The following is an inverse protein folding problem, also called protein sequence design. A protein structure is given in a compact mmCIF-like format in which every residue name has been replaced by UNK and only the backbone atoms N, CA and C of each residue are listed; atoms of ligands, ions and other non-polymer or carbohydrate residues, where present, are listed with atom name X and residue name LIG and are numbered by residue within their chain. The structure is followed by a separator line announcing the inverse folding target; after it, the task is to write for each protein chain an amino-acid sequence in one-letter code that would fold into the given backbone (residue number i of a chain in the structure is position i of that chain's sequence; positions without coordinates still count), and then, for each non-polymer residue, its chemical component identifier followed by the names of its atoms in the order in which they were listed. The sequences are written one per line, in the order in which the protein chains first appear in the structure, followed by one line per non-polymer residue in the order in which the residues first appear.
data_IF_641934332143
#
_entry.id   IF_641934332143
#
_cell.length_a   1.000
_cell.length_b   1.000
_cell.length_c   1.000
_cell.angle_alpha   90.00
_cell.angle_beta   90.00
_cell.angle_gamma   90.00
#
_symmetry.space_group_name_H-M   'P 1'
#
loop_
_entity.id
_entity.type
_entity.pdbx_description
1 polymer ?
#
# COMPACT_ATOMS: atom_id res chain seq x y z
N UNK A 1 -2.30 7.49 51.54
CA UNK A 1 -3.07 6.74 50.14
C UNK A 1 -1.28 6.97 49.33
N UNK A 2 -0.83 5.52 48.92
CA UNK A 2 0.06 5.32 47.98
C UNK A 2 0.09 5.74 46.91
N UNK A 3 0.78 6.63 46.11
CA UNK A 3 0.33 6.88 45.06
C UNK A 3 1.58 5.54 44.17
N UNK A 4 0.57 4.87 43.74
CA UNK A 4 1.33 3.41 43.14
C UNK A 4 1.69 4.40 41.72
N UNK A 5 3.13 5.02 41.49
CA UNK A 5 3.66 4.97 40.55
C UNK A 5 3.74 4.14 39.19
N UNK A 6 2.76 3.46 38.54
CA UNK A 6 2.85 2.82 37.28
C UNK A 6 4.35 3.27 36.52
N UNK A 7 5.10 2.16 36.60
CA UNK A 7 6.31 2.32 35.74
C UNK A 7 5.97 2.95 33.89
N UNK A 8 6.66 4.34 34.32
CA UNK A 8 6.00 5.00 32.98
C UNK A 8 7.30 4.14 31.87
N UNK A 9 6.35 3.12 30.88
CA UNK A 9 6.91 2.59 29.85
C UNK A 9 7.61 3.82 28.76
N UNK A 10 8.76 3.57 28.60
CA UNK A 10 8.77 4.59 27.64
C UNK A 10 8.67 3.99 25.77
N UNK A 11 7.99 5.39 25.22
CA UNK A 11 7.59 5.07 24.14
C UNK A 11 8.30 6.07 22.77
N UNK A 12 8.57 5.24 22.17
CA UNK A 12 9.48 5.91 21.04
C UNK A 12 8.20 5.78 19.33
N UNK A 13 8.76 6.73 18.63
CA UNK A 13 8.35 7.27 17.74
C UNK A 13 8.40 6.98 16.44
N UNK A 14 8.44 5.62 15.79
CA UNK A 14 8.57 5.67 14.54
C UNK A 14 8.25 6.52 13.32
N UNK A 15 8.74 6.37 12.54
CA UNK A 15 8.28 7.32 11.53
C UNK A 15 8.87 5.44 10.00
N UNK A 16 7.87 5.62 8.96
CA UNK A 16 7.87 4.59 7.66
C UNK A 16 7.07 4.75 6.64
N UNK A 17 8.18 4.73 5.66
CA UNK A 17 7.61 5.77 4.15
C UNK A 17 7.22 4.13 3.28
N UNK A 18 6.14 4.40 3.10
CA UNK A 18 5.77 3.24 1.81
C UNK A 18 5.29 4.51 0.03
N UNK A 19 6.90 4.29 -0.18
CA UNK A 19 7.18 4.76 -1.49
C UNK A 19 6.71 4.35 -2.54
N UNK A 20 5.87 4.53 -3.56
CA UNK A 20 5.38 3.88 -4.44
C UNK A 20 5.89 4.72 -5.89
N UNK A 21 6.10 3.94 -6.63
CA UNK A 21 6.44 4.31 -8.20
C UNK A 21 5.91 3.11 -8.86
N UNK A 22 5.28 3.34 -10.49
CA UNK A 22 5.04 2.56 -11.44
C UNK A 22 6.13 2.31 -12.83
N UNK A 23 6.56 1.45 -13.04
CA UNK A 23 7.12 0.84 -14.11
C UNK A 23 6.31 -0.04 -15.10
N UNK A 24 6.47 0.90 -16.33
CA UNK A 24 5.29 0.82 -17.19
C UNK A 24 3.99 -0.22 -16.08
N UNK A 25 3.69 -1.17 -16.27
CA UNK A 25 2.53 -1.51 -15.85
C UNK A 25 2.81 -2.49 -14.51
N UNK A 26 4.17 -2.19 -13.62
CA UNK A 26 4.22 -3.10 -12.48
C UNK A 26 4.47 -1.48 -11.53
N UNK A 27 3.54 -2.17 -10.35
CA UNK A 27 3.67 -1.54 -9.37
C UNK A 27 4.71 -1.32 -8.50
N UNK A 28 5.25 -0.65 -7.98
CA UNK A 28 6.82 -0.51 -7.33
C UNK A 28 6.59 -0.24 -5.96
N UNK A 29 7.32 -0.81 -4.89
CA UNK A 29 7.61 -0.31 -3.63
C UNK A 29 9.09 0.09 -3.05
N UNK A 30 9.49 0.68 -2.81
CA UNK A 30 11.11 0.86 -2.43
C UNK A 30 10.76 0.21 -0.83
N UNK A 31 11.92 -0.32 -0.75
CA UNK A 31 12.51 -1.29 0.37
C UNK A 31 14.03 -1.24 0.80
N UNK A 32 14.31 -1.52 1.92
CA UNK A 32 15.31 -1.35 2.38
C UNK A 32 15.11 -2.81 3.57
N UNK A 33 16.88 -3.35 3.25
CA UNK A 33 17.09 -4.18 4.21
C UNK A 33 18.14 -4.95 3.59
N UNK A 34 19.42 -5.87 4.27
CA UNK A 34 20.31 -6.31 3.73
C UNK A 34 20.10 -7.97 4.05
N UNK A 35 19.49 -8.19 4.92
CA UNK A 35 19.51 -9.95 5.88
C UNK A 35 18.66 -10.56 5.53
N UNK A 36 17.85 -11.10 4.32
CA UNK A 36 16.48 -11.63 4.11
C UNK A 36 14.92 -10.84 4.20
N UNK A 37 14.45 -10.29 5.23
CA UNK A 37 13.98 -9.49 4.91
C UNK A 37 13.80 -8.40 4.97
N UNK A 38 13.10 -7.74 4.37
CA UNK A 38 13.30 -6.11 3.63
C UNK A 38 11.80 -5.43 4.90
N UNK A 39 12.10 -4.03 4.75
CA UNK A 39 11.58 -3.10 5.46
C UNK A 39 11.19 -2.12 4.66
N UNK A 40 10.11 -1.62 4.86
CA UNK A 40 9.69 0.23 4.22
C UNK A 40 11.23 0.58 4.67
N UNK A 41 11.58 2.28 3.93
CA UNK A 41 12.42 3.20 4.88
C UNK A 41 11.53 3.66 6.07
N UNK A 42 12.37 3.98 6.67
CA UNK A 42 12.37 3.61 8.33
C UNK A 42 13.15 4.21 8.94
N UNK A 43 12.70 5.41 10.06
CA UNK A 43 13.43 5.66 11.29
C UNK A 43 13.24 6.08 12.39
N UNK A 44 13.76 6.62 13.73
CA UNK A 44 13.04 7.17 15.01
C UNK A 44 12.90 9.09 14.39
N UNK A 45 11.75 9.05 15.14
CA UNK A 45 11.86 10.60 15.43
C UNK A 45 12.24 11.67 16.23
N UNK A 46 13.02 12.76 15.85
CA UNK A 46 13.74 13.22 17.04
C UNK A 46 13.15 14.10 17.00
N UNK A 47 11.98 14.70 17.93
CA UNK A 47 11.63 16.30 18.13
C UNK A 47 12.58 17.53 18.42
N UNK A 48 13.68 17.15 18.57
CA UNK A 48 14.61 17.87 18.68
C UNK A 48 15.57 18.29 17.60
N UNK A 49 15.04 17.26 16.50
CA UNK A 49 15.99 17.77 15.46
C UNK A 49 15.22 18.23 14.12
N UNK A 50 13.51 17.53 14.47
CA UNK A 50 12.89 17.86 13.46
C UNK A 50 11.69 18.56 14.16
N UNK A 51 11.08 19.52 12.80
CA UNK A 51 9.56 20.26 13.75
C UNK A 51 8.32 19.47 13.73
N UNK A 52 8.62 18.68 12.33
CA UNK A 52 7.40 18.14 12.28
C UNK A 52 7.66 16.49 11.51
N UNK A 53 6.62 15.26 11.75
CA UNK A 53 7.19 14.17 11.43
C UNK A 53 7.28 13.90 9.84
N UNK A 54 6.64 15.22 8.62
CA UNK A 54 6.77 15.09 7.31
C UNK A 54 8.64 15.73 6.98
N UNK A 55 8.30 16.40 8.30
CA UNK A 55 10.12 16.51 8.16
C UNK A 55 11.27 15.95 8.19
N UNK A 56 11.04 15.24 9.70
CA UNK A 56 11.74 14.16 9.81
C UNK A 56 11.68 12.88 8.68
N UNK A 57 10.48 12.72 8.04
CA UNK A 57 10.66 11.58 7.19
C UNK A 57 11.36 12.22 6.07
N UNK A 58 10.83 13.32 5.42
CA UNK A 58 11.79 13.56 4.10
C UNK A 58 13.35 13.92 4.64
N UNK A 59 13.94 13.99 5.46
CA UNK A 59 15.07 13.79 5.77
C UNK A 59 15.70 11.94 5.35
N UNK A 60 14.76 11.43 6.34
CA UNK A 60 15.69 10.07 6.30
C UNK A 60 15.41 9.42 5.52
N UNK A 61 14.20 9.48 4.49
CA UNK A 61 13.99 9.12 3.41
C UNK A 61 15.27 9.78 2.24
N UNK A 62 15.60 10.53 2.42
CA UNK A 62 16.32 11.42 1.28
C UNK A 62 18.25 10.95 1.94
N UNK A 63 18.25 10.61 3.09
CA UNK A 63 19.49 10.52 4.06
C UNK A 63 19.62 8.80 3.31
N UNK A 64 18.96 7.74 3.73
CA UNK A 64 18.25 6.37 3.13
C UNK A 64 18.44 6.08 2.01
N UNK A 65 18.08 6.88 0.91
CA UNK A 65 17.55 6.16 -0.08
C UNK A 65 18.19 7.07 -1.28
N UNK A 66 18.41 8.58 -1.13
CA UNK A 66 18.92 9.87 -2.08
C UNK A 66 17.42 10.06 -2.76
N UNK A 67 16.40 9.65 -2.56
CA UNK A 67 15.47 9.96 -3.34
C UNK A 67 14.96 11.55 -2.31
N UNK A 68 14.38 12.48 -3.35
CA UNK A 68 13.69 13.51 -2.96
C UNK A 68 11.78 13.11 -3.41
N UNK A 69 11.08 12.86 -2.32
CA UNK A 69 9.93 12.40 -2.57
C UNK A 69 8.81 14.10 -2.80
N UNK A 70 8.65 13.75 -3.96
CA UNK A 70 7.41 15.14 -4.24
C UNK A 70 6.15 15.20 -3.18
N UNK A 71 5.29 14.07 -3.53
CA UNK A 71 4.37 13.62 -2.55
C UNK A 71 3.95 13.03 -1.26
N UNK A 72 3.84 13.66 -0.14
CA UNK A 72 3.68 12.61 0.91
C UNK A 72 2.32 12.92 1.45
N UNK A 73 1.80 11.63 2.37
CA UNK A 73 0.24 11.65 3.02
C UNK A 73 1.11 11.04 4.10
N UNK A 74 0.30 11.96 5.35
CA UNK A 74 0.09 10.58 6.73
C UNK A 74 -1.06 9.71 6.48
N UNK A 75 -0.96 8.82 6.68
CA UNK A 75 -1.95 7.85 6.50
C UNK A 75 -2.28 6.97 8.04
N UNK A 76 -2.02 6.49 8.83
CA UNK A 76 -2.17 6.21 9.95
C UNK A 76 -1.24 6.06 11.17
N UNK A 77 -1.83 5.72 12.20
CA UNK A 77 -0.39 5.29 13.21
C UNK A 77 -0.80 4.26 14.06
N UNK A 78 0.32 3.50 14.12
CA UNK A 78 0.80 1.83 14.37
C UNK A 78 1.16 1.91 15.65
N UNK A 79 0.33 1.74 16.38
CA UNK A 79 1.10 1.07 18.06
C UNK A 79 0.29 0.17 18.57
N UNK A 80 0.35 -1.14 18.08
CA UNK A 80 -0.86 -2.28 18.15
C UNK A 80 0.45 -2.85 19.16
N UNK A 81 0.78 -3.23 20.28
CA UNK A 81 1.52 -4.13 21.17
C UNK A 81 1.52 -5.01 20.79
N UNK A 82 2.87 -5.42 20.26
CA UNK A 82 3.41 -7.18 20.19
C UNK A 82 3.45 -7.19 18.57
N UNK A 83 3.22 -6.28 17.83
CA UNK A 83 3.31 -6.06 16.82
C UNK A 83 5.15 -5.71 16.04
N UNK A 84 5.41 -4.93 17.03
CA UNK A 84 7.35 -4.30 16.43
C UNK A 84 8.10 -5.14 17.20
N UNK A 85 7.51 -5.95 18.50
CA UNK A 85 8.62 -6.42 19.45
C UNK A 85 8.03 -8.01 19.19
N UNK A 86 9.43 -8.55 19.75
CA UNK A 86 8.88 -10.57 19.81
C UNK A 86 8.87 -11.05 21.00
N UNK A 87 7.98 -11.57 21.67
CA UNK A 87 7.12 -12.00 22.49
C UNK A 87 8.81 -12.11 23.95
N UNK A 88 8.22 -11.31 24.80
CA UNK A 88 9.11 -10.74 25.87
C UNK A 88 10.20 -9.59 25.58
N UNK A 89 10.37 -9.08 24.42
CA UNK A 89 11.31 -8.00 24.05
C UNK A 89 10.62 -6.51 25.44
N UNK A 90 12.13 -6.52 25.57
CA UNK A 90 11.85 -5.23 26.89
C UNK A 90 12.17 -3.75 26.52
N UNK A 91 12.72 -4.05 24.53
CA UNK A 91 12.77 -2.74 24.30
C UNK A 91 11.45 -1.85 24.55
N UNK A 92 12.00 0.08 23.96
CA UNK A 92 10.67 0.52 24.47
C UNK A 92 9.26 0.44 23.47
N UNK A 93 8.51 0.98 23.83
CA UNK A 93 7.01 0.57 22.67
C UNK A 93 7.02 1.83 21.69
N UNK A 94 7.26 1.06 20.24
CA UNK A 94 7.79 1.45 19.11
C UNK A 94 6.37 1.84 18.73
N UNK A 95 5.93 3.20 18.26
CA UNK A 95 4.34 3.95 17.72
C UNK A 95 4.69 4.52 16.77
N UNK A 96 4.55 3.66 15.25
CA UNK A 96 4.88 3.82 14.30
C UNK A 96 3.60 4.91 13.27
N UNK A 97 4.26 6.13 12.56
CA UNK A 97 3.42 6.70 11.99
C UNK A 97 3.67 6.39 10.21
N UNK A 98 2.75 5.92 9.97
CA UNK A 98 2.92 5.94 8.30
C UNK A 98 2.41 6.71 7.42
N UNK A 99 3.54 6.39 6.45
CA UNK A 99 3.08 7.63 5.13
C UNK A 99 3.22 6.89 3.63
N UNK A 100 2.38 7.65 3.34
CA UNK A 100 2.60 7.10 1.45
C UNK A 100 3.20 8.33 0.97
N UNK A 101 4.19 7.88 0.16
CA UNK A 101 4.78 8.77 -0.95
C UNK A 101 4.98 8.55 -2.40
N UNK A 102 4.45 9.67 -3.50
CA UNK A 102 4.83 9.09 -4.59
C UNK A 102 6.00 9.28 -5.03
N UNK A 103 6.87 9.18 -6.30
CA UNK A 103 7.64 9.47 -7.18
C UNK A 103 7.62 8.80 -8.94
N UNK A 104 8.43 9.69 -9.35
CA UNK A 104 8.29 9.20 -10.21
C UNK A 104 8.88 7.61 -10.59
N UNK A 105 9.32 7.02 -11.92
CA UNK A 105 10.22 5.74 -12.43
C UNK A 105 11.36 6.26 -12.64
N UNK A 106 11.65 7.83 -13.40
CA UNK A 106 12.58 8.22 -13.75
C UNK A 106 13.57 8.25 -12.71
N UNK A 107 13.05 8.71 -11.25
CA UNK A 107 13.96 9.52 -10.43
C UNK A 107 14.03 7.95 -9.49
N UNK A 108 13.38 7.17 -9.66
CA UNK A 108 13.53 5.95 -9.11
C UNK A 108 14.80 4.70 -9.78
N UNK A 109 14.67 5.03 -10.67
CA UNK A 109 15.86 3.84 -11.65
C UNK A 109 17.26 5.09 -11.17
N UNK A 110 17.18 6.40 -11.12
CA UNK A 110 18.70 7.20 -10.71
C UNK A 110 19.11 7.00 -9.21
N UNK A 111 18.40 6.10 -8.48
CA UNK A 111 18.16 6.02 -7.32
C UNK A 111 19.62 5.55 -7.18
N UNK A 112 20.90 5.84 -6.22
CA UNK A 112 22.19 5.15 -6.13
C UNK A 112 21.89 4.89 -4.43
N UNK A 113 21.78 4.01 -4.30
CA UNK A 113 21.34 4.06 -2.76
C UNK A 113 21.98 2.13 -2.56
N UNK A 114 22.66 2.36 -1.18
CA UNK A 114 23.38 1.26 -0.61
C UNK A 114 22.09 0.38 0.35
N UNK A 115 21.14 -0.57 -0.26
CA UNK A 115 20.45 -1.24 0.31
C UNK A 115 18.99 -0.92 0.71
N UNK A 116 18.68 -0.11 -0.12
CA UNK A 116 17.36 0.38 -0.75
C UNK A 116 17.33 -0.13 -2.03
N UNK A 117 15.70 -0.75 -2.68
CA UNK A 117 15.77 -0.99 -3.94
C UNK A 117 14.19 -1.08 -4.33
N UNK A 118 13.70 -1.03 -5.50
CA UNK A 118 12.14 -1.06 -5.56
C UNK A 118 12.32 -2.27 -6.13
N UNK A 119 10.75 -3.00 -5.81
CA UNK A 119 10.48 -4.64 -5.30
C UNK A 119 9.04 -3.73 -5.91
N UNK A 120 8.35 -5.48 -6.83
CA UNK A 120 7.08 -5.12 -7.37
C UNK A 120 6.10 -5.22 -5.50
N UNK A 121 4.96 -4.51 -5.65
CA UNK A 121 4.31 -4.59 -4.50
C UNK A 121 3.29 -5.53 -4.21
N UNK A 122 2.91 -6.47 -5.78
CA UNK A 122 2.25 -8.18 -5.74
C UNK A 122 3.01 -8.97 -5.09
N UNK A 123 4.39 -8.89 -5.07
CA UNK A 123 5.39 -9.71 -4.36
C UNK A 123 5.05 -10.07 -2.99
N UNK A 124 4.32 -9.19 -1.74
CA UNK A 124 3.98 -9.03 -1.07
C UNK A 124 2.42 -9.58 -0.64
N UNK A 125 1.48 -9.10 -2.02
CA UNK A 125 0.25 -9.31 -1.92
C UNK A 125 -0.27 -9.63 -3.31
N UNK A 126 -0.06 -10.98 -3.46
CA UNK A 126 0.02 -11.74 -4.66
C UNK A 126 -1.57 -12.42 -4.83
N UNK A 127 -2.61 -11.98 -4.41
CA UNK A 127 -4.08 -11.91 -3.71
C UNK A 127 -4.65 -10.80 -4.54
N UNK A 128 -3.74 -9.97 -4.93
CA UNK A 128 -4.47 -8.56 -4.74
C UNK A 128 -4.22 -8.10 -6.42
N UNK A 129 -3.58 -8.80 -7.47
CA UNK A 129 -3.67 -8.54 -8.64
C UNK A 129 -4.54 -9.39 -9.59
N UNK A 130 -5.10 -9.01 -9.47
CA UNK A 130 -6.79 -9.57 -11.01
C UNK A 130 -6.43 -9.43 -12.13
N UNK A 131 -5.43 -8.41 -12.93
CA UNK A 131 -5.11 -8.61 -14.42
C UNK A 131 -5.21 -9.81 -15.44
N UNK A 132 -4.32 -10.98 -14.55
CA UNK A 132 -4.59 -12.18 -15.27
C UNK A 132 -5.56 -13.34 -14.95
N UNK A 133 -6.91 -12.26 -14.66
CA UNK A 133 -7.98 -12.97 -13.82
C UNK A 133 -7.84 -13.57 -12.46
N UNK A 134 -8.79 -13.81 -11.72
CA UNK A 134 -8.78 -14.87 -10.60
C UNK A 134 -7.58 -14.99 -10.15
N UNK A 135 -6.91 -14.48 -8.58
CA UNK A 135 -5.68 -15.36 -8.38
C UNK A 135 -5.69 -16.34 -7.79
N UNK A 136 -4.96 -17.26 -8.73
CA UNK A 136 -5.34 -18.86 -7.95
C UNK A 136 -4.94 -19.68 -6.62
N UNK A 137 -3.97 -18.48 -5.83
CA UNK A 137 -4.05 -18.86 -4.38
C UNK A 137 -5.16 -18.10 -3.17
N UNK A 138 -6.59 -17.44 -4.00
CA UNK A 138 -7.02 -17.07 -3.04
C UNK A 138 -7.93 -18.75 -2.99
N UNK A 139 -8.44 -19.59 -4.28
CA UNK A 139 -9.05 -20.65 -4.53
C UNK A 139 -8.22 -21.93 -3.60
N UNK A 140 -6.69 -22.11 -3.76
CA UNK A 140 -6.20 -22.86 -3.60
C UNK A 140 -5.89 -23.12 -2.39
N UNK A 141 -4.93 -21.66 -1.85
CA UNK A 141 -4.84 -21.73 -0.06
C UNK A 141 -5.88 -20.49 0.76
N UNK A 142 -6.38 -19.78 0.22
CA UNK A 142 -6.98 -18.44 1.23
C UNK A 142 -8.01 -18.75 1.80
N UNK A 143 -8.93 -19.29 0.91
CA UNK A 143 -9.88 -19.06 1.09
C UNK A 143 -10.62 -20.59 2.01
N UNK A 144 -10.08 -21.39 1.53
CA UNK A 144 -10.36 -22.79 2.39
C UNK A 144 -9.86 -22.56 3.70
N UNK A 145 -8.71 -21.85 3.95
CA UNK A 145 -8.12 -21.59 5.71
C UNK A 145 -8.79 -21.08 5.96
N UNK A 146 -8.95 -19.63 5.57
CA UNK A 146 -10.00 -18.50 6.39
C UNK A 146 -11.37 -19.17 6.80
N UNK A 147 -11.94 -20.31 5.84
CA UNK A 147 -13.15 -20.81 6.12
C UNK A 147 -12.84 -22.06 7.37
N UNK A 148 -12.02 -22.76 7.37
CA UNK A 148 -11.60 -23.17 8.67
C UNK A 148 -11.54 -22.58 9.91
N UNK A 149 -10.60 -21.62 9.98
CA UNK A 149 -10.55 -20.73 10.67
C UNK A 149 -11.83 -19.81 10.93
N UNK A 150 -13.01 -19.55 10.41
CA UNK A 150 -13.99 -18.99 10.89
C UNK A 150 -14.67 -19.92 11.16
N UNK A 151 -14.70 -21.52 11.41
CA UNK A 151 -15.43 -22.09 12.08
C UNK A 151 -15.07 -22.52 13.44
N UNK A 152 -14.02 -21.98 14.45
CA UNK A 152 -13.15 -21.94 15.43
C UNK A 152 -12.84 -20.73 15.87
N UNK A 153 -12.89 -20.28 15.32
CA UNK A 153 -12.75 -18.14 15.64
C UNK A 153 -13.58 -17.66 16.12
N UNK A 154 -13.56 -16.90 17.44
CA UNK A 154 -14.87 -15.97 18.29
C UNK A 154 -14.69 -14.92 17.42
N UNK A 155 -15.48 -13.88 17.62
CA UNK A 155 -16.03 -12.42 17.21
C UNK A 155 -14.69 -11.81 18.44
N UNK A 156 -14.21 -10.80 17.77
CA UNK A 156 -13.64 -9.88 18.59
C UNK A 156 -14.50 -9.50 20.18
N UNK A 157 -14.29 -9.17 21.22
CA UNK A 157 -15.42 -7.88 21.83
C UNK A 157 -15.80 -6.87 20.74
N UNK A 158 -16.98 -6.48 21.08
CA UNK A 158 -17.39 -5.20 20.35
C UNK A 158 -17.20 -5.62 18.75
N UNK A 159 -17.00 -6.84 17.89
CA UNK A 159 -16.67 -6.44 16.60
C UNK A 159 -17.98 -6.62 15.99
N UNK A 160 -18.53 -5.63 14.97
CA UNK A 160 -19.40 -5.41 14.53
C UNK A 160 -20.47 -6.82 13.26
N UNK A 161 -18.86 -7.40 13.08
CA UNK A 161 -19.32 -8.22 11.94
C UNK A 161 -18.28 -10.13 12.55
N UNK A 162 -19.35 -11.05 12.22
CA UNK A 162 -18.75 -12.61 12.55
C UNK A 162 -17.36 -13.05 11.23
N UNK A 163 -16.36 -13.49 11.99
CA UNK A 163 -15.64 -13.98 10.94
C UNK A 163 -15.79 -14.44 9.68
N UNK A 164 -16.74 -15.06 9.53
CA UNK A 164 -17.68 -15.46 7.72
C UNK A 164 -17.64 -14.18 7.23
N UNK A 165 -18.63 -12.80 8.02
CA UNK A 165 -19.09 -12.11 7.02
C UNK A 165 -17.61 -10.89 7.29
N UNK A 166 -16.65 -10.90 7.85
CA UNK A 166 -15.30 -10.38 7.90
C UNK A 166 -14.90 -10.80 5.99
N UNK A 167 -15.02 -12.23 6.20
CA UNK A 167 -14.62 -13.06 4.98
C UNK A 167 -15.54 -12.62 3.70
N UNK A 168 -16.73 -12.61 3.63
CA UNK A 168 -17.42 -12.28 2.66
C UNK A 168 -17.29 -11.04 1.99
N UNK A 169 -17.18 -9.82 3.38
CA UNK A 169 -17.27 -8.69 2.92
C UNK A 169 -15.65 -7.95 1.86
N UNK A 170 -14.62 -9.05 2.48
CA UNK A 170 -13.12 -8.70 2.38
C UNK A 170 -12.84 -9.36 1.10
N UNK A 171 -12.90 -10.54 0.72
CA UNK A 171 -12.61 -11.21 -0.54
C UNK A 171 -13.67 -11.76 -1.36
N UNK A 172 -14.47 -10.69 -1.25
CA UNK A 172 -15.80 -10.78 -2.05
C UNK A 172 -16.64 -12.40 -2.04
N UNK A 173 -16.81 -13.05 -1.61
CA UNK A 173 -17.53 -14.18 -1.51
C UNK A 173 -18.87 -14.23 -1.31
N UNK A 174 -19.53 -14.54 -2.52
CA UNK A 174 -20.49 -14.05 -3.08
C UNK A 174 -20.88 -12.63 -2.96
N UNK A 175 -20.19 -11.82 -3.54
CA UNK A 175 -20.36 -10.15 -3.33
C UNK A 175 -19.42 -10.25 -4.55
N UNK A 176 -19.40 -8.30 -4.66
CA UNK A 176 -18.32 -7.52 -5.81
C UNK A 176 -17.06 -7.80 -5.10
N UNK A 177 -15.77 -8.28 -5.54
CA UNK A 177 -14.25 -7.55 -5.42
C UNK A 177 -14.31 -6.25 -5.40
N UNK A 178 -13.97 -5.73 -3.97
CA UNK A 178 -13.41 -4.34 -3.66
C UNK A 178 -11.93 -4.19 -3.62
N UNK A 179 -11.41 -4.03 -4.37
CA UNK A 179 -10.27 -3.31 -4.68
C UNK A 179 -9.38 -2.05 -3.38
N UNK A 180 -10.26 -1.44 -3.07
CA UNK A 180 -9.84 -0.69 -1.88
C UNK A 180 -9.91 -1.38 -0.42
N UNK A 181 -10.19 -2.63 -0.18
CA UNK A 181 -10.13 -3.48 0.98
C UNK A 181 -8.56 -4.80 1.44
N UNK A 182 -7.62 -3.69 0.72
CA UNK A 182 -6.62 -4.34 1.12
C UNK A 182 -5.64 -4.87 2.45
N UNK A 183 -6.21 -3.41 3.14
CA UNK A 183 -5.70 -3.75 4.94
C UNK A 183 -6.44 -4.65 5.69
N UNK A 184 -7.87 -4.70 5.51
CA UNK A 184 -8.97 -5.60 5.85
C UNK A 184 -8.78 -7.13 5.54
N UNK A 185 -8.08 -7.23 4.48
CA UNK A 185 -7.86 -8.48 3.57
C UNK A 185 -6.31 -9.03 4.22
N UNK A 186 -5.36 -7.90 4.67
CA UNK A 186 -4.23 -8.22 5.36
C UNK A 186 -4.88 -8.37 6.77
N UNK A 187 -5.30 -7.94 7.03
CA UNK A 187 -5.79 -8.20 8.77
C UNK A 187 -5.92 -9.26 8.88
N UNK A 188 -7.49 -9.64 8.22
CA UNK A 188 -8.08 -10.91 8.01
C UNK A 188 -6.92 -12.33 8.60
N UNK A 189 -5.83 -12.09 7.36
CA UNK A 189 -5.05 -13.00 6.91
C UNK A 189 -4.10 -12.76 7.92
N UNK A 190 -4.15 -11.79 8.93
CA UNK A 190 -3.18 -11.77 10.33
C UNK A 190 -3.77 -12.22 11.04
N UNK A 191 -5.34 -12.30 11.13
CA UNK A 191 -6.05 -12.45 12.76
C UNK A 191 -6.25 -14.25 12.25
N UNK A 192 -6.25 -14.82 11.49
CA UNK A 192 -6.39 -16.15 11.11
C UNK A 192 -5.03 -16.94 11.45
N UNK A 193 -3.78 -16.14 11.48
CA UNK A 193 -2.53 -16.73 11.68
C UNK A 193 -2.11 -17.25 9.97
N UNK A 194 -2.01 -16.84 9.08
CA UNK A 194 -1.85 -16.96 7.43
C UNK A 194 -0.86 -16.86 6.82
N UNK A 195 -0.32 -15.60 7.57
CA UNK A 195 1.03 -14.87 7.43
C UNK A 195 1.85 -14.86 8.16
N UNK A 196 3.30 -15.05 7.75
CA UNK A 196 4.92 -15.06 8.70
C UNK A 196 4.38 -14.25 9.69
N UNK A 197 4.33 -12.35 9.47
CA UNK A 197 4.17 -11.64 10.59
C UNK A 197 3.01 -12.10 11.97
N UNK A 198 1.98 -12.82 11.71
CA UNK A 198 1.28 -13.67 12.61
C UNK A 198 2.09 -14.56 13.28
N UNK A 199 3.00 -15.19 12.99
CA UNK A 199 3.87 -16.46 13.83
C UNK A 199 5.06 -15.72 14.39
N UNK A 200 5.26 -14.39 13.72
CA UNK A 200 6.80 -13.87 14.89
C UNK A 200 6.20 -13.23 15.89
N UNK A 201 4.85 -12.65 15.43
CA UNK A 201 4.22 -11.87 16.62
C UNK A 201 4.02 -12.89 17.73
N UNK A 202 3.90 -14.43 17.80
CA UNK A 202 3.11 -14.90 18.64
C UNK A 202 1.56 -15.25 18.62
N UNK A 203 0.82 -15.17 17.69
CA UNK A 203 -0.65 -15.60 17.38
C UNK A 203 -1.29 -16.47 17.63
N UNK A 204 -1.65 -16.88 18.59
CA UNK A 204 -2.03 -18.01 18.78
C UNK A 204 -2.42 -19.42 17.69
N UNK A 205 -3.75 -18.65 16.71
CA UNK A 205 -3.74 -19.23 15.40
C UNK A 205 -2.45 -19.32 14.64
N UNK A 206 -1.75 -18.49 14.46
CA UNK A 206 -0.75 -18.92 13.81
C UNK A 206 0.66 -19.92 14.66
N UNK A 207 0.54 -19.96 16.20
CA UNK A 207 1.37 -21.07 16.25
C UNK A 207 0.68 -22.29 16.67
N UNK A 208 -1.03 -22.23 16.58
CA UNK A 208 -1.31 -23.61 16.62
C UNK A 208 -1.12 -24.37 15.38
N UNK A 209 -1.28 -23.33 14.13
CA UNK A 209 -1.10 -23.99 12.65
C UNK A 209 0.59 -24.25 12.50
N UNK A 210 0.99 -23.48 13.13
CA UNK A 210 2.95 -23.91 12.46
C UNK A 210 3.16 -23.40 11.03
N UNK A 211 4.67 -23.77 10.66
CA UNK A 211 4.75 -23.45 9.56
C UNK A 211 4.05 -23.63 8.18
N UNK A 212 3.60 -23.15 7.60
CA UNK A 212 2.66 -22.96 6.36
C UNK A 212 3.22 -22.39 5.23
N UNK A 213 2.82 -22.89 3.41
CA UNK A 213 3.11 -22.10 2.87
C UNK A 213 3.02 -20.45 3.04
N UNK A 214 4.03 -19.41 2.46
CA UNK A 214 3.75 -18.55 2.90
C UNK A 214 3.45 -17.48 2.16
N UNK A 215 1.96 -16.49 2.62
CA UNK A 215 1.25 -15.87 1.56
C UNK A 215 2.02 -14.47 1.19
N UNK A 216 2.63 -14.59 0.25
CA UNK A 216 3.40 -13.18 -0.58
C UNK A 216 4.56 -13.38 1.08
N UNK A 217 5.71 -12.12 -0.13
CA UNK A 217 6.84 -12.00 0.97
C UNK A 217 6.20 -11.14 2.37
N UNK A 218 7.16 -11.74 3.29
CA UNK A 218 6.95 -10.71 4.34
C UNK A 218 8.04 -10.01 4.67
N UNK A 219 6.82 -8.68 5.57
CA UNK A 219 7.98 -7.39 5.58
C UNK A 219 8.50 -7.18 7.27
N UNK A 220 9.70 -6.83 7.23
CA UNK A 220 9.83 -6.56 8.93
C UNK A 220 8.49 -5.85 10.09
N UNK A 221 8.80 -5.60 11.14
CA UNK A 221 7.67 -5.29 11.81
C UNK A 221 6.00 -5.48 11.31
N UNK A 222 5.76 -4.12 11.58
CA UNK A 222 4.63 -4.12 11.00
C UNK A 222 3.89 -3.02 9.72
N UNK A 223 6.03 -3.23 8.87
CA UNK A 223 5.86 -2.65 7.61
C UNK A 223 5.06 -3.49 6.38
N UNK A 224 4.20 -4.36 6.44
CA UNK A 224 3.48 -5.15 5.78
C UNK A 224 2.15 -4.70 5.54
N UNK A 225 1.75 -4.36 6.84
CA UNK A 225 0.20 -3.50 7.13
C UNK A 225 0.47 -1.84 6.77
N UNK A 226 1.49 -1.16 6.68
CA UNK A 226 2.02 -0.03 6.83
C UNK A 226 1.67 0.47 5.21
N UNK A 227 2.24 -1.08 4.54
CA UNK A 227 2.23 -1.25 2.42
C UNK A 227 0.63 -0.92 2.44
N UNK A 228 -0.45 -2.90 2.96
CA UNK A 228 -1.60 -2.52 2.54
C UNK A 228 -2.37 -1.61 2.91
N UNK A 229 -2.31 -0.52 4.04
CA UNK A 229 -2.74 0.58 4.22
C UNK A 229 -2.50 2.07 2.95
N UNK A 230 -1.36 1.45 2.59
CA UNK A 230 -0.74 2.76 1.93
C UNK A 230 -1.52 2.57 0.30
N UNK A 231 -1.74 1.33 0.00
CA UNK A 231 -2.16 0.40 -1.45
C UNK A 231 -3.33 0.92 -1.20
N UNK A 232 -4.56 0.57 -0.10
CA UNK A 232 -5.66 0.69 -0.21
C UNK A 232 -6.09 2.13 -0.38
N UNK A 233 -5.06 3.32 0.78
CA UNK A 233 -5.33 5.08 0.53
C UNK A 233 -5.05 5.34 -0.80
N UNK A 234 -4.29 4.81 -1.51
CA UNK A 234 -3.96 4.68 -3.22
C UNK A 234 -4.99 4.65 -4.09
N UNK A 235 -5.31 3.60 -3.54
CA UNK A 235 -6.55 2.91 -4.37
C UNK A 235 -8.36 3.47 -4.43
N UNK A 236 -8.08 4.28 -3.41
CA UNK A 236 -9.76 4.99 -2.97
C UNK A 236 -9.27 6.19 -3.36
N UNK A 237 -8.15 6.92 -3.31
CA UNK A 237 -8.02 8.42 -3.50
C UNK A 237 -7.56 8.35 -5.31
N UNK A 238 -7.39 7.60 -5.94
CA UNK A 238 -7.77 8.00 -7.44
C UNK A 238 -9.09 8.01 -7.86
N UNK A 239 -9.71 7.76 -7.24
CA UNK A 239 -11.60 7.80 -7.41
C UNK A 239 -11.64 9.73 -6.99
N UNK A 240 -11.18 10.00 -5.99
CA UNK A 240 -11.37 11.83 -5.72
C UNK A 240 -10.12 12.44 -6.21
N UNK A 241 -9.17 11.92 -6.38
CA UNK A 241 -7.82 13.06 -6.43
C UNK A 241 -6.89 12.55 -7.50
N UNK A 242 -6.03 13.91 -8.46
CA UNK A 242 -5.75 13.45 -9.62
C UNK A 242 -3.96 13.21 -9.09
N UNK A 243 -3.67 12.31 -7.85
CA UNK A 243 -2.66 11.37 -7.67
C UNK A 243 -1.62 10.84 -8.58
N UNK A 244 -2.84 10.12 -9.70
CA UNK A 244 -1.88 9.44 -10.00
C UNK A 244 -0.62 10.22 -11.23
N UNK A 245 -1.17 11.50 -11.19
CA UNK A 245 -0.34 12.13 -12.18
C UNK A 245 1.27 12.73 -11.56
N UNK A 246 1.05 12.10 -10.25
CA UNK A 246 2.80 12.02 -9.54
C UNK A 246 3.33 11.06 -9.76
N UNK A 247 3.04 10.03 -10.07
CA UNK A 247 2.97 8.71 -11.02
C UNK A 247 3.92 9.31 -12.37
N UNK A 248 3.32 9.76 -13.09
CA UNK A 248 3.23 10.15 -14.48
C UNK A 248 4.46 10.89 -14.93
N UNK A 249 4.81 10.92 -16.16
CA UNK A 249 5.81 11.69 -16.64
C UNK A 249 4.91 12.95 -16.96
N UNK A 250 5.62 14.03 -16.98
CA UNK A 250 4.52 15.43 -17.56
C UNK A 250 3.78 14.85 -18.62
N UNK A 251 4.20 14.69 -20.12
CA UNK A 251 3.52 14.18 -20.77
C UNK A 251 3.22 12.65 -21.45
N UNK A 252 2.47 12.28 -21.48
CA UNK A 252 1.72 10.77 -21.56
C UNK A 252 1.06 10.80 -22.29
N UNK A 253 0.64 9.09 -23.12
CA UNK A 253 -0.58 8.88 -23.74
C UNK A 253 -1.50 8.25 -22.68
N UNK A 254 -2.94 8.44 -23.20
CA UNK A 254 -3.97 8.06 -22.65
C UNK A 254 -3.64 6.42 -22.31
N UNK A 255 -3.26 5.75 -23.05
CA UNK A 255 -2.18 4.42 -22.95
C UNK A 255 -1.92 3.84 -21.64
N UNK A 256 -0.77 5.05 -21.39
CA UNK A 256 -0.17 4.61 -19.99
C UNK A 256 -0.88 5.27 -19.02
N UNK A 257 -1.16 6.45 -19.13
CA UNK A 257 -2.24 6.69 -17.81
C UNK A 257 -3.10 4.89 -17.84
N UNK A 258 -3.84 4.57 -18.73
CA UNK A 258 -4.49 3.48 -18.62
C UNK A 258 -4.01 2.38 -17.49
N UNK A 259 -2.78 2.04 -18.07
CA UNK A 259 -1.85 1.09 -17.76
C UNK A 259 -1.64 1.30 -16.36
N UNK A 260 -0.88 2.65 -15.82
CA UNK A 260 -0.97 3.40 -15.31
C UNK A 260 -2.13 3.09 -14.04
N UNK A 261 -3.04 3.49 -13.99
CA UNK A 261 -3.98 2.96 -13.08
C UNK A 261 -4.86 1.24 -13.07
N UNK A 262 -4.58 0.72 -13.77
CA UNK A 262 -4.89 -0.58 -13.90
C UNK A 262 -3.52 -1.15 -13.27
N UNK A 263 -2.45 -0.80 -13.20
CA UNK A 263 -1.27 -1.19 -12.09
C UNK A 263 -1.08 -0.97 -10.74
N UNK A 264 -2.16 0.03 -10.56
CA UNK A 264 -2.65 0.48 -8.97
C UNK A 264 -3.69 -0.79 -8.58
N UNK A 265 -4.72 -0.37 -9.56
CA UNK A 265 -6.20 -0.86 -8.68
C UNK A 265 -6.11 -3.10 -9.07
N UNK A 266 -5.41 -2.93 -9.99
CA UNK A 266 -4.99 -4.73 -9.67
C UNK A 266 -6.09 -5.11 -10.73
N UNK A 267 -6.53 -4.69 -11.68
CA UNK A 267 -7.47 -5.12 -12.57
C UNK A 267 -7.68 -4.25 -14.08
N UNK A 268 -7.69 -4.93 -15.05
CA UNK A 268 -7.45 -4.57 -16.46
C UNK A 268 -9.30 -3.66 -16.77
N UNK A 269 -8.98 -2.16 -17.19
CA UNK A 269 -10.56 -1.47 -17.53
C UNK A 269 -10.49 -1.20 -18.90
N UNK A 270 -12.12 -1.45 -19.46
CA UNK A 270 -12.35 -1.54 -20.79
C UNK A 270 -11.73 -0.13 -21.04
N UNK A 271 -10.95 -0.23 -22.11
CA UNK A 271 -10.22 0.47 -22.79
C UNK A 271 -10.84 2.16 -23.44
N UNK A 272 -12.48 1.58 -24.17
CA UNK A 272 -13.50 2.74 -24.46
C UNK A 272 -13.89 3.53 -23.02
N UNK A 273 -14.54 2.76 -21.98
CA UNK A 273 -14.33 3.56 -21.06
C UNK A 273 -13.76 4.22 -20.11
N UNK A 274 -12.77 3.67 -20.28
CA UNK A 274 -11.59 4.78 -19.46
C UNK A 274 -11.28 6.30 -20.25
N UNK A 275 -11.20 6.26 -21.64
CA UNK A 275 -11.05 6.74 -22.07
C UNK A 275 -12.26 8.13 -22.22
N UNK A 276 -13.60 7.74 -22.29
CA UNK A 276 -14.87 8.73 -22.37
C UNK A 276 -14.92 9.10 -20.59
N UNK A 277 -13.84 8.10 -19.72
CA UNK A 277 -14.21 8.92 -18.22
C UNK A 277 -12.95 9.66 -18.13
N UNK A 278 -12.03 9.54 -18.75
CA UNK A 278 -10.98 10.39 -18.65
C UNK A 278 -10.81 11.77 -19.69
N UNK A 279 -12.10 11.83 -20.68
CA UNK A 279 -11.80 12.97 -21.71
C UNK A 279 -13.32 13.92 -21.08
N UNK A 280 -14.43 12.68 -20.41
CA UNK A 280 -15.34 13.79 -19.26
C UNK A 280 -15.14 14.80 -18.00
N UNK A 281 -13.58 14.25 -17.43
CA UNK A 281 -13.21 14.77 -16.17
C UNK A 281 -12.14 15.94 -16.49
N UNK A 282 -12.38 15.84 -17.97
CA UNK A 282 -11.56 17.35 -18.43
C UNK A 282 -9.83 17.57 -17.57
N UNK A 283 -9.77 16.17 -16.55
CA UNK A 283 -8.24 16.11 -16.17
C UNK A 283 -7.20 16.36 -16.95
N UNK A 284 -6.95 16.02 -18.30
CA UNK A 284 -5.77 15.88 -19.00
C UNK A 284 -6.56 16.79 -20.28
N UNK A 285 -5.29 17.73 -20.99
CA UNK A 285 -5.23 18.26 -22.14
C UNK A 285 -4.25 17.77 -22.81
N UNK A 286 -4.39 17.73 -24.74
CA UNK A 286 -3.48 17.58 -25.46
C UNK A 286 -2.40 18.52 -25.85
N UNK A 287 -1.30 18.06 -25.82
CA UNK A 287 0.08 18.60 -26.14
C UNK A 287 0.05 19.36 -27.49
N UNK A 288 -0.42 18.66 -28.42
CA UNK A 288 -0.66 18.90 -29.69
C UNK A 288 0.77 17.88 -30.32
N UNK A 289 1.59 17.53 -29.42
CA UNK A 289 2.08 16.21 -30.00
C UNK A 289 2.08 14.51 -30.31
N UNK A 290 2.69 13.98 -30.52
CA UNK A 290 2.20 12.37 -31.18
C UNK A 290 3.75 11.66 -30.40
N UNK A 291 3.38 10.89 -30.00
CA UNK A 291 4.62 9.31 -29.57
C UNK A 291 4.70 8.77 -30.79
N UNK A 292 5.54 8.50 -30.95
CA UNK A 292 6.13 7.52 -32.01
C UNK A 292 6.45 5.64 -31.05
N UNK A 293 6.74 6.11 -29.91
CA UNK A 293 7.49 4.54 -28.92
C UNK A 293 6.54 3.81 -28.91
N UNK A 294 5.08 3.81 -29.37
CA UNK A 294 3.90 2.85 -29.12
C UNK A 294 4.12 1.75 -29.96
N UNK A 295 4.97 1.27 -30.34
CA UNK A 295 4.94 -0.20 -31.24
C UNK A 295 3.89 0.05 -32.37
N UNK A 296 2.98 0.86 -32.71
CA UNK A 296 2.06 1.43 -33.95
C UNK A 296 1.66 2.42 -34.10
N UNK A 297 0.23 2.53 -34.37
CA UNK A 297 0.09 4.54 -34.96
C UNK A 297 0.67 4.69 -33.97
N UNK A 298 0.94 6.15 -34.50
CA UNK A 298 1.04 7.42 -33.41
C UNK A 298 0.22 7.89 -32.52
N UNK A 299 0.53 7.96 -31.18
CA UNK A 299 -0.24 8.54 -30.09
C UNK A 299 -0.44 9.74 -29.69
N UNK A 300 -1.82 10.04 -29.83
CA UNK A 300 -1.74 11.57 -28.96
C UNK A 300 -1.13 11.88 -27.84
N UNK A 301 0.11 12.94 -27.61
CA UNK A 301 -0.01 12.88 -26.18
C UNK A 301 -1.11 14.42 -25.11
N UNK A 302 -0.55 13.71 -24.03
CA UNK A 302 -1.63 14.65 -23.01
C UNK A 302 -0.68 14.78 -21.87
N UNK A 303 -1.42 16.01 -21.42
CA UNK A 303 -0.65 16.41 -19.87
C UNK A 303 -1.46 16.79 -18.86
N UNK A 304 -1.35 16.53 -17.84
CA UNK A 304 -2.05 16.65 -16.41
C UNK A 304 -2.57 18.59 -16.83
N UNK A 305 -3.72 18.72 -16.60
CA UNK A 305 -4.50 20.22 -16.28
C UNK A 305 -4.26 20.60 -14.82
N UNK A 306 -3.19 20.96 -14.72
CA UNK A 306 -3.55 21.60 -12.80
C UNK A 306 -4.35 22.83 -12.31
N UNK A 307 -4.91 23.34 -13.29
CA UNK A 307 -5.45 24.23 -13.03
C UNK A 307 -6.99 23.74 -12.60
N UNK A 308 -7.33 22.42 -13.18
CA UNK A 308 -8.60 21.43 -12.60
C UNK A 308 -8.53 21.31 -10.85
N UNK A 309 -7.26 21.61 -10.16
CA UNK A 309 -7.08 21.51 -8.91
C UNK A 309 -7.94 23.00 -7.82
N UNK A 310 -7.92 23.88 -9.04
CA UNK A 310 -8.26 25.00 -8.45
C UNK A 310 -9.90 25.34 -8.51
N UNK A 311 -10.63 24.81 -9.96
CA UNK A 311 -11.72 24.51 -10.25
C UNK A 311 -12.72 23.55 -9.59
N UNK A 312 -12.27 22.63 -8.82
CA UNK A 312 -12.95 21.53 -8.34
C UNK A 312 -12.36 20.69 -7.12
N UNK A 313 -13.26 20.76 -6.17
CA UNK A 313 -12.53 20.23 -5.17
C UNK A 313 -12.26 18.98 -4.96
N UNK A 314 -12.79 17.67 -5.81
CA UNK A 314 -12.46 16.80 -5.47
C UNK A 314 -12.25 16.14 -6.87
N UNK A 315 -11.16 16.68 -7.92
CA UNK A 315 -10.70 15.84 -8.97
C UNK A 315 -10.24 14.73 -9.28
N UNK A 316 -11.03 13.85 -9.46
CA UNK A 316 -10.42 12.39 -9.84
C UNK A 316 -11.14 11.13 -10.58
N UNK A 317 -10.49 10.15 -11.01
CA UNK A 317 -11.15 8.84 -11.76
C UNK A 317 -12.15 8.28 -10.80
N UNK A 318 -13.21 8.37 -11.68
CA UNK A 318 -14.53 8.09 -10.60
C UNK A 318 -14.41 6.53 -11.50
N UNK A 319 -13.92 5.63 -11.41
CA UNK A 319 -13.89 4.43 -12.64
C UNK A 319 -14.47 2.97 -11.33
N UNK A 320 -15.71 2.40 -12.09
CA UNK A 320 -16.53 1.47 -11.13
C UNK A 320 -18.15 1.75 -10.77
N UNK A 321 -18.57 2.26 -11.49
CA UNK A 321 -20.01 2.42 -11.51
C UNK A 321 -20.41 1.42 -12.02
N UNK A 322 -21.53 0.34 -12.10
CA UNK A 322 -21.93 -0.74 -12.17
C UNK A 322 -22.29 -1.00 -13.55
#
# INVERSE_FOLDING_TARGET
MANEQHPRTAIEIGLAAAIVAIDADTPLILVSGMDGTVGLPSGPFDPLAHRTFEIGLRRFVSEQTALEVGYVEQLYTFGDRGRHAQAGDTAPHVVSVGYLALTRVAIARAMKSHGARFEPWYKFFPWEDWRDGRPKILDAAILPALNAWAKVAKPAPGAEFSPRERIRLSFGEGAHWDEERVLERYELLYSAGLIEESLRDGRAHALARGKSETLGEPMQFDHRRILATAISRLRAKLKYRPVVFELMQDDFTLTELQRTVEAIVGRHLHKQNFRRLVEGTELVEPTGEVSTQTGGRPAAMYRFRREVLRERPAPGLRFGGR
#
